data_IF_324147897747
#
_entry.id   IF_324147897747
#
_cell.length_a   1.000
_cell.length_b   1.000
_cell.length_c   1.000
_cell.angle_alpha   90.00
_cell.angle_beta   90.00
_cell.angle_gamma   90.00
#
_symmetry.space_group_name_H-M   'P 1'
#
loop_
_entity.id
_entity.type
_entity.pdbx_description
1 polymer ?
#
# COMPACT_ATOMS: atom_id res chain seq x y z
N UNK A 1 -37.54 35.16 -17.67
CA UNK A 1 -36.65 35.59 -16.60
C UNK A 1 -34.80 35.17 -16.59
N UNK A 2 -34.30 36.74 -16.98
CA UNK A 2 -33.20 36.48 -16.88
C UNK A 2 -32.56 35.93 -15.47
N UNK A 3 -31.14 34.71 -16.23
CA UNK A 3 -31.11 34.44 -14.48
C UNK A 3 -30.12 35.38 -14.27
N UNK A 4 -29.86 36.03 -13.42
CA UNK A 4 -29.28 37.21 -12.36
C UNK A 4 -27.36 36.14 -12.39
N UNK A 5 -27.83 34.81 -12.10
CA UNK A 5 -26.21 34.62 -11.80
C UNK A 5 -25.77 34.30 -12.90
N UNK A 6 -25.98 34.43 -14.36
CA UNK A 6 -25.28 34.58 -15.83
C UNK A 6 -24.68 35.84 -15.59
N UNK A 7 -25.17 36.76 -15.50
CA UNK A 7 -24.34 38.01 -15.20
C UNK A 7 -23.32 37.94 -14.02
N UNK A 8 -23.49 37.20 -13.34
CA UNK A 8 -21.83 37.47 -12.18
C UNK A 8 -20.70 36.89 -12.68
N UNK A 9 -19.58 37.83 -11.84
CA UNK A 9 -18.33 37.57 -12.39
C UNK A 9 -18.05 35.54 -12.04
N UNK A 10 -17.24 35.08 -13.55
CA UNK A 10 -16.93 34.26 -13.16
C UNK A 10 -15.95 33.54 -12.29
N UNK A 11 -15.05 34.08 -11.29
CA UNK A 11 -14.70 33.90 -10.10
C UNK A 11 -15.60 34.00 -8.75
N UNK A 12 -16.97 34.60 -8.88
CA UNK A 12 -17.92 34.12 -8.17
C UNK A 12 -18.54 33.56 -8.31
N UNK A 13 -18.85 32.84 -9.13
CA UNK A 13 -19.47 31.61 -9.73
C UNK A 13 -19.15 30.42 -9.39
N UNK A 14 -17.82 30.26 -9.69
CA UNK A 14 -16.61 29.25 -9.31
C UNK A 14 -16.65 29.52 -7.51
N UNK A 15 -16.26 30.11 -7.08
CA UNK A 15 -16.63 29.86 -5.55
C UNK A 15 -18.17 29.69 -5.10
N UNK A 16 -19.48 29.97 -5.99
CA UNK A 16 -20.08 29.23 -5.62
C UNK A 16 -20.59 27.70 -6.12
N UNK A 17 -19.98 27.03 -7.05
CA UNK A 17 -19.69 25.78 -7.45
C UNK A 17 -19.09 25.33 -6.66
N UNK A 18 -18.11 25.17 -6.16
CA UNK A 18 -17.02 24.78 -5.49
C UNK A 18 -17.80 24.08 -4.24
N UNK A 19 -19.04 24.79 -3.60
CA UNK A 19 -19.63 24.25 -2.56
C UNK A 19 -20.69 23.66 -3.16
N UNK A 20 -21.21 23.26 -4.05
CA UNK A 20 -21.92 22.34 -4.37
C UNK A 20 -22.16 21.02 -4.39
N UNK A 21 -22.71 20.31 -3.89
CA UNK A 21 -22.66 18.91 -4.30
C UNK A 21 -22.49 18.24 -5.29
N UNK A 22 -22.44 17.08 -5.22
CA UNK A 22 -21.66 16.10 -6.47
C UNK A 22 -22.85 16.05 -7.79
N UNK A 23 -24.57 15.82 -7.03
CA UNK A 23 -25.58 15.56 -7.72
C UNK A 23 -25.80 16.94 -8.57
N UNK A 24 -25.50 18.02 -7.53
CA UNK A 24 -25.74 19.41 -7.63
C UNK A 24 -25.03 20.25 -8.59
N UNK A 25 -23.82 19.99 -8.71
CA UNK A 25 -23.18 20.05 -9.89
C UNK A 25 -23.66 19.73 -11.57
N UNK A 26 -24.03 18.27 -11.73
CA UNK A 26 -23.96 17.66 -12.61
C UNK A 26 -25.21 18.29 -13.39
N UNK A 27 -26.74 18.88 -12.25
CA UNK A 27 -27.53 19.48 -12.57
C UNK A 27 -27.03 20.96 -12.76
N UNK A 28 -26.71 21.39 -12.16
CA UNK A 28 -26.00 23.31 -12.97
C UNK A 28 -25.33 22.91 -13.78
N UNK A 29 -24.34 22.22 -14.39
CA UNK A 29 -23.62 21.91 -15.74
C UNK A 29 -24.49 21.62 -16.53
N UNK A 30 -25.68 21.20 -16.77
CA UNK A 30 -27.11 21.34 -17.54
C UNK A 30 -28.24 22.57 -17.79
N UNK A 31 -28.04 23.35 -17.19
CA UNK A 31 -28.85 24.35 -17.33
C UNK A 31 -27.97 25.66 -18.58
N UNK A 32 -26.26 25.60 -18.21
CA UNK A 32 -26.54 26.55 -19.28
C UNK A 32 -24.35 26.79 -19.61
N UNK A 33 -24.10 27.17 -20.52
CA UNK A 33 -22.78 27.15 -21.24
C UNK A 33 -21.78 27.36 -19.57
N UNK A 34 -22.07 29.11 -19.49
CA UNK A 34 -21.18 29.17 -18.20
C UNK A 34 -20.84 28.13 -17.23
N UNK A 35 -22.34 27.61 -16.83
CA UNK A 35 -22.16 26.83 -15.78
C UNK A 35 -21.41 25.20 -16.45
N UNK A 36 -21.68 24.96 -17.39
CA UNK A 36 -21.06 23.99 -18.32
C UNK A 36 -19.89 23.64 -18.53
N UNK A 37 -18.89 24.91 -18.67
CA UNK A 37 -17.44 25.67 -18.62
C UNK A 37 -16.82 25.73 -17.25
N UNK A 38 -17.43 26.34 -16.58
CA UNK A 38 -16.78 26.11 -14.69
C UNK A 38 -16.99 24.83 -13.82
N UNK A 39 -17.86 23.68 -14.54
CA UNK A 39 -17.87 22.62 -14.04
C UNK A 39 -16.84 21.59 -14.46
N UNK A 40 -16.06 22.21 -16.02
CA UNK A 40 -15.21 21.38 -16.40
C UNK A 40 -14.02 21.65 -15.96
N UNK A 41 -13.77 23.05 -15.02
CA UNK A 41 -12.54 23.43 -14.51
C UNK A 41 -11.58 22.16 -13.57
N UNK A 42 -11.20 21.92 -13.72
CA UNK A 42 -9.85 20.68 -12.59
C UNK A 42 -9.92 21.16 -11.20
N UNK A 43 -10.33 22.03 -11.04
CA UNK A 43 -10.37 22.73 -9.77
C UNK A 43 -11.57 22.86 -8.78
N UNK A 44 -12.51 22.93 -9.32
CA UNK A 44 -13.52 21.85 -8.59
C UNK A 44 -13.87 21.00 -7.89
N UNK A 45 -13.17 20.30 -9.00
CA UNK A 45 -13.02 18.62 -8.71
C UNK A 45 -11.97 18.15 -7.89
N UNK A 46 -11.02 19.19 -8.08
CA UNK A 46 -10.05 18.97 -6.95
C UNK A 46 -10.35 19.45 -5.09
N UNK A 47 -10.93 20.48 -5.38
CA UNK A 47 -11.35 21.03 -4.39
C UNK A 47 -12.73 19.96 -3.52
N UNK A 48 -13.79 19.20 -4.22
CA UNK A 48 -14.51 18.47 -4.17
C UNK A 48 -14.40 17.84 -3.28
N UNK A 49 -12.64 16.88 -4.39
CA UNK A 49 -12.44 15.53 -3.74
C UNK A 49 -11.58 16.15 -2.38
N UNK A 50 -10.86 16.68 -2.07
CA UNK A 50 -10.26 17.16 -0.70
C UNK A 50 -11.44 17.26 0.31
N UNK A 51 -12.65 17.34 -0.06
CA UNK A 51 -13.56 18.30 0.72
C UNK A 51 -14.29 16.50 1.19
N UNK A 52 -14.82 16.04 0.38
CA UNK A 52 -15.26 14.69 0.10
C UNK A 52 -14.51 13.26 1.55
N UNK A 53 -15.10 13.32 2.55
CA UNK A 53 -14.55 12.42 3.54
C UNK A 53 -15.39 10.98 3.23
N UNK A 54 -14.83 10.51 1.87
CA UNK A 54 -15.54 9.48 1.32
C UNK A 54 -14.26 8.27 1.67
N UNK A 55 -14.83 6.95 2.57
CA UNK A 55 -14.11 6.12 2.54
C UNK A 55 -13.38 5.52 1.16
N UNK A 56 -14.22 5.54 0.09
CA UNK A 56 -13.78 4.51 -1.11
C UNK A 56 -12.72 5.43 -1.88
N UNK A 57 -12.68 6.82 -1.64
CA UNK A 57 -11.79 7.56 -2.07
C UNK A 57 -10.11 6.93 -2.25
N UNK A 58 -9.49 7.38 -2.77
CA UNK A 58 -7.99 6.92 -2.74
C UNK A 58 -7.34 7.98 -1.80
N UNK A 59 -6.52 7.73 -0.96
CA UNK A 59 -5.97 8.42 -0.02
C UNK A 59 -4.74 9.71 -0.18
N UNK A 60 -4.44 9.59 -1.87
CA UNK A 60 -4.03 10.54 -2.30
C UNK A 60 -4.57 11.19 -3.79
N UNK A 61 -4.62 12.13 -4.19
CA UNK A 61 -4.88 12.71 -5.76
C UNK A 61 -3.22 12.39 -6.10
N UNK A 62 -3.67 12.26 -7.43
CA UNK A 62 -2.71 12.40 -8.44
C UNK A 62 -2.48 13.58 -9.31
N UNK A 63 -1.47 14.67 -9.10
CA UNK A 63 -1.16 15.60 -9.56
C UNK A 63 -1.59 15.87 -11.03
N UNK A 64 -1.26 14.16 -11.87
CA UNK A 64 -1.31 13.70 -13.40
C UNK A 64 -3.09 13.74 -13.54
N UNK A 65 -3.83 13.70 -13.05
CA UNK A 65 -5.33 12.91 -12.91
C UNK A 65 -5.91 14.48 -13.74
N UNK A 66 -6.60 14.01 -14.59
CA UNK A 66 -7.43 14.58 -15.41
C UNK A 66 -8.83 14.88 -15.14
N UNK A 67 -9.73 15.98 -15.33
CA UNK A 67 -11.02 16.43 -14.70
C UNK A 67 -11.34 15.28 -14.60
N UNK A 68 -11.62 14.59 -16.34
CA UNK A 68 -12.91 13.50 -16.04
C UNK A 68 -11.72 11.88 -15.62
N UNK A 69 -11.15 11.78 -14.67
CA UNK A 69 -10.45 10.51 -13.66
C UNK A 69 -10.65 11.37 -12.47
N UNK A 70 -10.70 12.18 -11.85
CA UNK A 70 -11.69 13.50 -10.58
C UNK A 70 -12.74 12.73 -10.69
N UNK A 71 -13.89 13.14 -11.57
CA UNK A 71 -15.29 13.17 -11.62
C UNK A 71 -15.73 11.80 -11.95
N UNK A 72 -15.08 10.49 -12.65
CA UNK A 72 -15.58 9.34 -12.18
C UNK A 72 -14.98 8.53 -10.89
N UNK A 73 -13.63 9.34 -10.37
CA UNK A 73 -13.71 8.59 -8.91
C UNK A 73 -14.51 9.27 -8.27
N UNK A 74 -15.38 10.85 -7.74
CA UNK A 74 -15.73 10.82 -6.73
C UNK A 74 -17.34 10.87 -7.39
N UNK A 75 -17.80 10.35 -8.42
CA UNK A 75 -19.15 9.78 -9.03
C UNK A 75 -18.67 8.23 -8.57
N UNK A 76 -18.07 7.46 -8.46
CA UNK A 76 -17.92 6.12 -8.28
C UNK A 76 -17.99 5.78 -6.65
N UNK A 77 -17.14 6.43 -6.18
CA UNK A 77 -17.09 6.75 -4.07
C UNK A 77 -18.59 7.13 -4.28
N UNK A 78 -19.40 8.15 -4.57
CA UNK A 78 -20.38 9.08 -3.75
C UNK A 78 -21.82 7.42 -4.50
N UNK A 79 -21.66 6.53 -5.73
CA UNK A 79 -22.91 5.58 -5.52
C UNK A 79 -22.29 4.64 -4.89
N UNK A 80 -20.91 4.43 -4.23
CA UNK A 80 -20.62 3.22 -3.36
C UNK A 80 -21.48 3.83 -2.07
N UNK A 81 -21.35 4.96 -1.70
CA UNK A 81 -21.33 5.30 -0.53
C UNK A 81 -23.10 5.36 -0.29
N UNK A 82 -23.64 6.23 -1.28
CA UNK A 82 -25.09 5.44 -1.79
C UNK A 82 -26.25 4.65 -1.68
N UNK A 83 -25.18 3.60 -2.26
CA UNK A 83 -25.93 2.18 -2.51
C UNK A 83 -25.40 1.60 -1.13
N UNK A 84 -23.77 1.36 -1.03
CA UNK A 84 -23.63 0.23 0.18
C UNK A 84 -24.42 0.72 1.77
N UNK A 85 -24.66 2.47 1.69
CA UNK A 85 -25.03 2.51 3.41
C UNK A 85 -25.96 2.94 3.49
N UNK A 86 -26.37 3.85 2.41
CA UNK A 86 -27.68 4.62 2.85
C UNK A 86 -29.01 3.80 2.27
N UNK A 87 -28.64 3.15 1.07
CA UNK A 87 -29.58 2.07 0.52
C UNK A 87 -29.33 0.80 1.07
N UNK A 88 -29.13 0.39 2.11
CA UNK A 88 -28.89 -1.24 2.26
C UNK A 88 -30.09 -2.19 2.35
N UNK A 89 -31.74 -1.94 1.90
CA UNK A 89 -32.72 -2.49 2.07
C UNK A 89 -32.92 -2.78 0.41
N UNK A 90 -31.74 -1.93 -0.75
CA UNK A 90 -32.24 -2.05 -1.94
C UNK A 90 -31.17 -2.38 -2.50
N UNK A 91 -29.52 -2.03 -2.33
CA UNK A 91 -28.62 -2.67 -2.84
C UNK A 91 -28.94 -4.40 -2.99
N UNK A 92 -29.07 -4.71 -4.02
CA UNK A 92 -28.57 -6.20 -4.10
C UNK A 92 -27.46 -6.01 -5.02
N UNK A 93 -26.54 -5.69 -3.78
CA UNK A 93 -24.96 -6.49 -4.02
C UNK A 93 -25.33 -7.39 -5.52
N UNK A 94 -24.84 -6.81 -6.33
CA UNK A 94 -25.11 -7.87 -7.82
C UNK A 94 -23.64 -8.81 -7.93
N UNK A 95 -23.39 -9.63 -7.44
CA UNK A 95 -22.35 -10.87 -6.86
C UNK A 95 -22.18 -11.29 -8.20
N UNK A 96 -21.33 -10.18 -9.20
CA UNK A 96 -21.06 -11.09 -10.44
C UNK A 96 -20.43 -12.45 -10.73
N UNK A 97 -19.78 -12.63 -9.06
CA UNK A 97 -18.89 -13.71 -8.40
C UNK A 97 -19.20 -14.05 -7.48
N UNK A 98 -20.44 -15.29 -7.13
CA UNK A 98 -20.33 -15.78 -5.84
C UNK A 98 -19.60 -17.09 -5.83
N UNK A 99 -18.37 -17.23 -4.55
CA UNK A 99 -17.40 -18.52 -4.83
C UNK A 99 -17.66 -18.81 -3.42
N UNK A 100 -17.64 -20.26 -3.01
CA UNK A 100 -18.18 -20.56 -1.59
C UNK A 100 -16.06 -20.86 -1.37
N UNK A 101 -15.54 -20.42 -0.28
CA UNK A 101 -14.85 -20.69 0.43
C UNK A 101 -14.56 -21.54 1.67
N UNK A 102 -14.08 -22.48 1.87
CA UNK A 102 -13.97 -23.28 2.50
C UNK A 102 -12.98 -22.28 4.10
N UNK A 103 -13.75 -21.37 4.81
CA UNK A 103 -13.64 -20.80 5.84
C UNK A 103 -13.23 -21.22 7.38
N UNK A 104 -13.79 -22.88 7.41
CA UNK A 104 -13.84 -23.25 8.87
C UNK A 104 -12.53 -23.26 9.61
N UNK A 105 -12.70 -23.44 10.76
CA UNK A 105 -11.91 -22.90 11.43
C UNK A 105 -10.60 -21.90 11.43
N UNK A 106 -10.86 -20.77 11.05
CA UNK A 106 -10.02 -19.84 10.81
C UNK A 106 -10.13 -19.08 12.27
N UNK A 107 -9.16 -18.60 12.67
CA UNK A 107 -8.78 -17.74 13.64
C UNK A 107 -8.93 -16.31 13.39
N UNK A 108 -8.19 -15.96 11.92
CA UNK A 108 -7.95 -14.29 11.84
C UNK A 108 -8.53 -14.48 9.85
N UNK A 109 -8.69 -12.97 9.75
CA UNK A 109 -8.66 -12.65 8.26
C UNK A 109 -8.90 -11.88 8.12
N UNK A 110 -7.82 -11.39 7.46
CA UNK A 110 -7.17 -10.33 6.36
C UNK A 110 -7.64 -9.71 4.83
N UNK A 111 -8.13 -8.81 4.65
CA UNK A 111 -8.19 -8.56 2.98
C UNK A 111 -7.48 -7.38 2.71
N UNK A 112 -6.66 -7.55 2.12
CA UNK A 112 -5.32 -6.69 1.11
C UNK A 112 -5.63 -6.31 0.18
N UNK A 113 -6.46 -4.95 -0.48
CA UNK A 113 -6.51 -4.44 -1.54
C UNK A 113 -7.77 -4.74 -2.40
N UNK A 114 -8.09 -5.17 -1.63
CA UNK A 114 -9.49 -5.93 -2.08
C UNK A 114 -9.20 -7.36 -2.66
N UNK A 115 -8.14 -7.52 -2.85
CA UNK A 115 -7.90 -8.87 -3.88
C UNK A 115 -7.27 -10.29 -3.39
N UNK A 116 -6.30 -9.51 -2.41
CA UNK A 116 -5.79 -10.86 -1.67
C UNK A 116 -6.97 -10.82 -0.22
N UNK A 117 -6.92 -12.12 0.27
CA UNK A 117 -7.54 -12.48 1.36
C UNK A 117 -6.58 -13.57 1.76
N UNK A 118 -6.42 -13.08 2.97
CA UNK A 118 -5.33 -13.85 3.99
C UNK A 118 -6.43 -14.52 5.16
N UNK A 119 -6.44 -15.76 5.15
CA UNK A 119 -7.13 -16.82 6.44
C UNK A 119 -5.53 -17.31 7.36
N UNK A 120 -5.69 -16.55 8.44
CA UNK A 120 -4.96 -17.67 10.00
C UNK A 120 -5.73 -18.45 9.96
N UNK A 121 -5.30 -20.07 10.15
CA UNK A 121 -5.76 -21.00 10.71
C UNK A 121 -5.12 -21.27 12.16
N UNK A 122 -6.13 -22.52 12.73
CA UNK A 122 -5.39 -23.25 13.87
C UNK A 122 -4.25 -23.67 13.64
N UNK A 123 -3.41 -23.85 14.53
CA UNK A 123 -2.28 -24.73 14.20
C UNK A 123 -1.12 -23.64 13.53
N UNK A 124 -1.18 -22.19 13.55
CA UNK A 124 -0.56 -21.18 12.90
C UNK A 124 -0.15 -21.55 11.39
N UNK A 125 -1.27 -22.04 10.76
CA UNK A 125 -1.63 -22.15 9.80
C UNK A 125 -2.02 -20.60 9.06
N UNK A 126 -1.24 -20.13 7.32
CA UNK A 126 -1.71 -18.81 6.55
C UNK A 126 -1.90 -19.92 5.47
N UNK A 127 -2.96 -19.26 4.98
CA UNK A 127 -3.47 -19.14 3.19
C UNK A 127 -3.72 -18.16 2.86
N UNK A 128 -3.34 -18.13 1.55
CA UNK A 128 -3.64 -16.54 0.97
C UNK A 128 -4.26 -16.77 -0.67
N UNK A 129 -5.47 -16.19 -0.60
CA UNK A 129 -6.19 -16.37 -2.34
C UNK A 129 -6.36 -15.24 -3.23
N UNK A 130 -6.26 -15.38 -4.31
CA UNK A 130 -6.29 -14.39 -4.93
C UNK A 130 -7.76 -14.13 -5.88
N UNK A 131 -8.55 -12.85 -4.80
CA UNK A 131 -10.14 -13.20 -5.45
C UNK A 131 -10.14 -12.76 -7.02
N UNK A 132 -9.28 -12.01 -7.59
CA UNK A 132 -9.31 -11.80 -8.94
C UNK A 132 -9.09 -13.01 -9.99
N UNK A 133 -8.26 -14.12 -9.15
CA UNK A 133 -7.47 -15.21 -9.82
C UNK A 133 -9.22 -16.36 -10.35
N UNK A 134 -8.72 -16.04 -12.07
CA UNK A 134 -10.15 -16.70 -12.94
C UNK A 134 -10.40 -18.27 -11.95
N UNK A 135 -9.53 -19.01 -11.73
CA UNK A 135 -9.03 -20.32 -10.70
C UNK A 135 -9.13 -19.82 -9.18
N UNK A 136 -9.87 -19.54 -8.09
CA UNK A 136 -9.06 -19.73 -6.95
C UNK A 136 -8.15 -20.39 -6.83
N UNK A 137 -7.24 -20.63 -7.27
CA UNK A 137 -6.22 -20.98 -6.79
C UNK A 137 -5.71 -20.28 -4.80
N UNK A 138 -5.59 -21.36 -3.77
CA UNK A 138 -4.84 -20.69 -2.77
C UNK A 138 -3.52 -20.35 -3.49
N UNK A 139 -2.73 -18.73 -3.55
CA UNK A 139 -1.57 -18.53 -4.15
C UNK A 139 -0.95 -18.82 -3.23
N UNK A 140 -0.89 -19.12 -2.08
CA UNK A 140 0.04 -19.94 -1.03
C UNK A 140 -0.47 -20.42 0.43
N UNK A 141 0.29 -21.10 0.79
CA UNK A 141 0.15 -22.06 1.77
C UNK A 141 1.78 -21.87 2.52
N UNK A 142 1.36 -21.70 4.50
CA UNK A 142 2.19 -21.74 5.14
C UNK A 142 1.86 -22.35 5.93
N UNK A 143 2.19 -23.47 6.47
CA UNK A 143 1.81 -24.52 7.91
C UNK A 143 3.16 -24.34 8.48
N UNK A 144 3.20 -23.47 9.60
CA UNK A 144 3.98 -23.76 10.84
C UNK A 144 4.50 -24.88 11.66
N UNK A 145 5.63 -24.75 11.93
CA UNK A 145 6.26 -26.23 12.79
C UNK A 145 5.41 -25.93 13.99
N UNK A 146 5.08 -27.30 14.36
CA UNK A 146 4.95 -27.53 15.97
C UNK A 146 5.82 -26.74 17.12
N UNK A 147 5.34 -25.83 17.66
CA UNK A 147 5.87 -24.82 18.72
C UNK A 147 6.22 -23.24 17.59
N UNK A 148 6.21 -23.04 16.71
CA UNK A 148 6.65 -21.97 16.03
C UNK A 148 5.07 -21.23 16.48
N UNK A 149 5.04 -19.64 17.31
CA UNK A 149 4.52 -18.85 17.31
C UNK A 149 4.31 -18.46 15.86
N UNK A 150 3.00 -17.57 15.10
CA UNK A 150 3.57 -16.73 14.36
C UNK A 150 2.54 -15.34 14.59
N UNK A 151 3.31 -14.60 14.99
CA UNK A 151 2.75 -13.09 14.81
C UNK A 151 2.31 -12.37 13.24
N UNK A 152 1.46 -12.40 12.76
CA UNK A 152 0.92 -11.27 11.46
C UNK A 152 1.66 -9.77 11.86
N UNK A 153 2.62 -9.74 11.36
CA UNK A 153 2.62 -8.05 11.81
C UNK A 153 2.59 -7.42 10.11
N UNK A 154 1.37 -6.68 10.11
CA UNK A 154 0.93 -5.85 8.74
C UNK A 154 1.78 -4.85 8.84
N UNK A 155 3.12 -4.29 7.65
CA UNK A 155 3.35 -3.29 7.54
C UNK A 155 2.14 -2.78 6.74
N UNK A 156 1.75 -1.77 6.67
CA UNK A 156 0.98 -0.87 6.20
C UNK A 156 2.17 -0.47 5.26
N UNK A 157 2.24 -0.12 3.92
CA UNK A 157 3.24 0.28 3.07
C UNK A 157 2.66 1.88 3.06
N UNK A 158 3.81 2.29 3.94
CA UNK A 158 3.70 4.07 4.09
C UNK A 158 3.51 4.25 2.49
N UNK A 159 3.14 5.22 2.47
CA UNK A 159 2.43 5.90 0.69
C UNK A 159 3.34 5.87 -0.27
N UNK A 160 4.16 5.44 -0.08
CA UNK A 160 5.73 6.26 -1.04
C UNK A 160 6.15 5.09 -1.83
N UNK A 161 6.34 3.71 -1.61
CA UNK A 161 6.71 2.55 -2.47
C UNK A 161 5.73 2.39 -3.93
N UNK A 162 6.45 3.12 -5.03
CA UNK A 162 5.52 3.10 -6.67
C UNK A 162 5.51 1.58 -7.05
N UNK A 163 5.71 0.65 -6.01
CA UNK A 163 5.05 -0.84 -6.21
C UNK A 163 3.96 -1.21 -5.17
N UNK A 164 2.76 -1.71 -5.78
CA UNK A 164 1.54 -2.03 -4.48
C UNK A 164 1.47 -3.24 -4.00
N UNK A 165 2.80 -3.32 -4.00
CA UNK A 165 3.14 -4.35 -2.71
C UNK A 165 2.78 -4.68 -0.93
N UNK A 166 2.53 -5.38 -0.72
CA UNK A 166 2.79 -5.99 0.60
C UNK A 166 3.65 -7.39 0.74
N UNK A 167 3.72 -7.02 2.50
CA UNK A 167 4.73 -7.91 3.56
C UNK A 167 3.77 -8.45 4.66
N UNK A 168 4.19 -9.74 4.58
CA UNK A 168 3.57 -10.40 5.88
C UNK A 168 4.68 -10.82 6.05
N UNK A 169 4.90 -10.53 7.80
CA UNK A 169 6.11 -10.93 8.22
C UNK A 169 5.77 -12.13 9.17
N UNK A 170 6.11 -13.63 9.39
CA UNK A 170 5.90 -14.02 10.13
C UNK A 170 7.24 -14.40 11.13
N UNK A 171 6.93 -13.72 12.55
CA UNK A 171 8.29 -14.27 13.67
C UNK A 171 8.02 -15.62 13.96
N UNK A 172 8.99 -16.03 14.28
CA UNK A 172 9.11 -17.33 15.55
C UNK A 172 10.15 -17.18 16.54
N UNK A 173 10.23 -18.39 17.21
CA UNK A 173 11.14 -17.67 18.28
C UNK A 173 12.61 -17.74 17.87
N UNK A 174 12.75 -18.25 16.84
CA UNK A 174 14.84 -18.31 15.96
C UNK A 174 14.44 -17.89 14.40
N UNK A 175 13.17 -17.51 14.13
CA UNK A 175 13.58 -17.60 12.43
C UNK A 175 12.32 -16.04 12.29
N UNK A 176 12.59 -15.54 11.61
CA UNK A 176 11.68 -14.24 11.13
C UNK A 176 12.23 -14.95 9.32
N UNK A 177 10.49 -14.53 9.21
CA UNK A 177 10.50 -15.54 7.33
C UNK A 177 9.43 -14.29 6.74
N UNK A 178 9.67 -13.27 6.06
CA UNK A 178 9.34 -12.05 4.78
C UNK A 178 8.56 -12.84 4.12
N UNK A 179 6.88 -12.61 3.65
CA UNK A 179 6.68 -12.73 2.09
C UNK A 179 5.91 -11.42 1.96
N UNK A 180 6.79 -11.40 0.75
CA UNK A 180 6.39 -9.91 -0.34
C UNK A 180 5.34 -10.91 -1.06
N UNK A 181 4.58 -9.85 -1.45
CA UNK A 181 2.89 -10.39 -2.41
C UNK A 181 2.88 -9.09 -3.14
N UNK A 182 3.51 -9.45 -4.41
CA UNK A 182 3.47 -7.94 -5.86
C UNK A 182 2.19 -7.96 -6.35
N UNK A 183 1.82 -6.81 -6.84
CA UNK A 183 0.80 -6.36 -7.55
C UNK A 183 0.38 -7.36 -8.60
N UNK A 184 1.13 -7.87 -8.83
CA UNK A 184 0.62 -9.46 -10.30
C UNK A 184 0.67 -10.94 -9.56
N UNK A 185 0.02 -10.74 -7.99
CA UNK A 185 0.44 -12.19 -7.25
C UNK A 185 1.52 -12.81 -7.14
N UNK A 186 2.84 -12.38 -7.52
CA UNK A 186 3.71 -13.00 -7.40
C UNK A 186 4.55 -13.04 -5.99
N UNK A 187 4.90 -14.28 -5.01
CA UNK A 187 5.22 -14.14 -4.48
C UNK A 187 6.52 -14.58 -3.89
N UNK A 188 7.36 -13.74 -3.30
CA UNK A 188 8.65 -13.63 -2.51
C UNK A 188 8.92 -14.07 -1.40
N UNK A 189 9.14 -15.39 -1.21
CA UNK A 189 9.33 -15.92 0.27
C UNK A 189 10.99 -15.67 0.75
N UNK A 190 11.19 -14.65 1.70
CA UNK A 190 12.67 -14.34 2.75
C UNK A 190 12.77 -15.52 3.89
N UNK A 191 13.27 -15.98 3.62
CA UNK A 191 13.85 -16.68 5.17
C UNK A 191 15.28 -16.23 5.77
N UNK A 192 14.70 -15.20 6.86
CA UNK A 192 16.07 -14.84 7.59
C UNK A 192 16.75 -16.14 8.10
N UNK A 193 18.00 -16.51 8.27
CA UNK A 193 18.93 -16.83 9.11
C UNK A 193 18.35 -16.41 10.40
N UNK A 194 18.63 -17.80 11.17
CA UNK A 194 18.56 -17.64 12.90
C UNK A 194 19.53 -16.88 13.27
N UNK A 195 19.54 -15.71 13.96
CA UNK A 195 20.25 -14.98 14.45
C UNK A 195 20.47 -14.94 16.11
N UNK A 196 20.43 -15.57 16.44
CA UNK A 196 19.81 -15.76 17.80
C UNK A 196 19.48 -14.80 18.71
N UNK A 197 18.86 -13.46 18.18
CA UNK A 197 18.16 -11.98 18.42
C UNK A 197 16.90 -12.13 17.99
N UNK A 198 16.19 -11.42 19.13
CA UNK A 198 14.66 -10.38 18.42
C UNK A 198 14.74 -10.07 17.72
N UNK A 199 13.89 -9.88 16.40
CA UNK A 199 13.85 -8.73 15.77
C UNK A 199 12.22 -7.78 16.18
N UNK A 200 13.11 -6.96 16.17
CA UNK A 200 11.94 -5.50 16.57
C UNK A 200 11.15 -5.07 15.31
N UNK A 201 9.88 -5.68 14.95
CA UNK A 201 8.87 -5.72 14.18
C UNK A 201 8.50 -4.10 13.54
N UNK A 202 8.84 -2.98 14.98
CA UNK A 202 8.19 -1.76 14.67
C UNK A 202 9.45 -1.16 13.71
N UNK A 203 10.75 -1.73 13.43
CA UNK A 203 12.12 -1.43 12.66
C UNK A 203 11.94 -1.96 11.25
N UNK A 204 11.10 -2.73 10.55
CA UNK A 204 11.02 -3.30 9.35
C UNK A 204 11.03 -2.13 8.29
N UNK A 205 12.25 -1.92 8.08
CA UNK A 205 11.74 -0.92 6.57
C UNK A 205 12.12 -2.19 5.10
N UNK A 206 11.11 -2.04 3.83
CA UNK A 206 11.25 -2.93 3.14
C UNK A 206 11.00 -2.12 2.14
N UNK A 207 11.32 -2.29 0.97
CA UNK A 207 11.85 -1.62 -0.23
C UNK A 207 11.39 -3.40 -1.88
N UNK A 208 11.25 -2.32 -3.09
CA UNK A 208 11.22 -3.25 -3.57
C UNK A 208 12.75 -4.62 -3.69
N UNK A 209 13.43 -4.56 -3.41
CA UNK A 209 14.59 -4.62 -3.78
C UNK A 209 15.31 -5.55 -2.56
N UNK A 210 15.15 -4.72 -1.29
CA UNK A 210 15.48 -4.90 0.30
C UNK A 210 14.58 -4.99 0.81
N UNK A 211 14.72 -5.68 2.21
CA UNK A 211 14.20 -5.82 3.67
C UNK A 211 15.29 -5.59 4.37
N UNK A 212 14.93 -4.12 5.41
CA UNK A 212 15.84 -3.92 6.57
C UNK A 212 15.25 -3.99 7.54
N UNK A 213 15.92 -5.03 8.68
CA UNK A 213 15.50 -4.72 9.57
C UNK A 213 16.18 -4.48 10.89
N UNK A 214 16.11 -3.85 12.21
CA UNK A 214 16.94 -4.06 13.09
C UNK A 214 16.56 -4.85 14.19
N UNK A 215 17.28 -5.47 15.08
CA UNK A 215 17.40 -6.16 15.97
C UNK A 215 16.82 -5.35 17.45
N UNK A 216 16.04 -6.19 18.17
CA UNK A 216 15.65 -5.48 19.39
C UNK A 216 16.95 -4.85 20.06
N UNK A 217 18.24 -5.37 20.14
CA UNK A 217 18.98 -5.18 21.00
C UNK A 217 20.37 -3.97 19.97
N UNK A 218 19.38 -2.91 18.72
CA UNK A 218 19.53 -2.02 18.47
C UNK A 218 21.24 -1.84 17.81
N UNK A 219 22.31 -3.02 17.87
CA UNK A 219 23.42 -3.54 17.30
C UNK A 219 23.10 -3.74 15.95
N UNK A 220 22.70 -4.44 15.38
CA UNK A 220 22.27 -5.26 13.93
C UNK A 220 21.14 -4.53 13.23
N UNK A 221 21.94 -4.22 11.91
CA UNK A 221 20.60 -3.93 11.15
C UNK A 221 20.43 -4.95 10.19
N UNK A 222 19.73 -5.81 9.31
CA UNK A 222 19.41 -6.84 8.86
C UNK A 222 19.29 -6.32 7.42
N UNK A 223 19.86 -6.26 6.52
CA UNK A 223 19.73 -6.11 4.96
C UNK A 223 19.54 -7.10 4.52
N UNK A 224 18.09 -8.00 3.51
CA UNK A 224 17.58 -9.19 2.57
C UNK A 224 17.46 -8.29 1.49
N UNK A 225 18.10 -8.84 0.39
CA UNK A 225 18.12 -8.69 -1.40
C UNK A 225 16.62 -9.57 -1.40
N UNK A 226 15.74 -9.36 -1.70
CA UNK A 226 14.52 -9.83 -2.18
C UNK A 226 14.90 -10.67 -3.78
N UNK A 227 16.09 -9.75 -4.30
CA UNK A 227 16.44 -10.09 -5.74
C UNK A 227 17.00 -11.24 -5.68
N UNK A 228 17.96 -11.12 -5.25
CA UNK A 228 19.18 -12.17 -4.94
C UNK A 228 19.33 -13.40 -3.70
N UNK A 229 18.03 -12.97 -3.12
CA UNK A 229 17.85 -14.13 -1.85
C UNK A 229 19.24 -13.96 -1.12
N UNK A 230 19.96 -13.12 -0.85
CA UNK A 230 21.15 -12.93 -0.29
C UNK A 230 20.63 -11.84 1.04
N UNK A 231 21.51 -12.62 2.57
CA UNK A 231 20.97 -11.89 3.27
C UNK A 231 22.43 -10.71 4.15
N UNK A 232 22.75 -9.78 4.07
CA UNK A 232 23.48 -8.96 4.59
C UNK A 232 23.30 -8.34 6.17
N UNK A 233 24.71 -8.79 7.09
CA UNK A 233 24.15 -8.30 8.17
C UNK A 233 25.13 -6.69 8.43
N UNK A 234 24.64 -6.11 8.76
CA UNK A 234 25.64 -4.13 9.05
C UNK A 234 25.57 -4.40 10.17
N UNK A 235 26.39 -4.11 10.58
CA UNK A 235 26.97 -4.38 11.92
C UNK A 235 26.74 -2.24 12.49
N UNK A 236 25.33 -1.71 13.27
CA UNK A 236 25.73 -0.58 13.42
C UNK A 236 26.45 -0.09 14.61
N UNK A 237 27.67 0.37 14.50
CA UNK A 237 28.34 1.25 16.20
C UNK A 237 27.83 2.33 16.09
N UNK A 238 26.85 2.97 15.73
CA UNK A 238 25.99 4.34 15.85
C UNK A 238 24.58 4.11 16.03
N UNK A 239 24.25 4.98 16.70
CA UNK A 239 22.77 5.29 17.21
C UNK A 239 22.25 6.01 15.87
N UNK A 240 21.33 5.72 14.95
CA UNK A 240 20.87 6.42 13.55
C UNK A 240 19.45 7.85 13.90
N UNK A 241 19.60 8.43 13.89
CA UNK A 241 18.58 9.38 14.12
C UNK A 241 18.68 10.30 13.06
N UNK A 242 17.75 10.13 11.72
CA UNK A 242 17.28 10.86 10.38
C UNK A 242 17.36 9.93 9.02
N UNK A 243 15.94 9.80 8.58
CA UNK A 243 16.00 9.35 7.26
C UNK A 243 16.69 8.34 6.34
N UNK A 244 16.55 7.36 5.85
CA UNK A 244 17.30 6.49 4.69
C UNK A 244 17.03 6.94 3.10
N UNK A 245 17.66 7.58 3.00
CA UNK A 245 17.35 7.49 1.44
C UNK A 245 18.49 6.60 0.27
N UNK A 246 17.60 5.58 0.15
CA UNK A 246 18.42 4.75 -1.17
C UNK A 246 18.23 5.13 -2.96
N UNK A 247 19.29 6.48 -3.21
CA UNK A 247 19.88 6.47 -4.38
C UNK A 247 20.30 5.77 -5.01
N UNK A 248 20.22 5.39 -6.67
CA UNK A 248 20.38 4.10 -6.95
C UNK A 248 20.55 4.66 -8.82
N UNK A 249 21.92 5.16 -8.30
CA UNK A 249 22.44 5.96 -10.21
C UNK A 249 23.50 4.71 -10.58
N UNK A 250 23.06 4.16 -11.28
CA UNK A 250 24.15 3.45 -12.08
C UNK A 250 24.71 4.02 -12.84
N UNK A 251 26.17 4.68 -12.97
CA UNK A 251 26.66 5.26 -14.32
C UNK A 251 27.43 4.31 -14.93
N UNK A 252 27.79 3.65 -16.08
CA UNK A 252 28.22 3.08 -16.96
C UNK A 252 29.18 2.18 -16.93
N UNK A 253 29.39 0.98 -16.77
CA UNK A 253 30.57 0.60 -16.84
C UNK A 253 30.72 -0.86 -16.06
N UNK A 254 30.57 -2.35 -16.61
CA UNK A 254 30.34 -3.58 -15.83
C UNK A 254 31.13 -3.75 -14.98
N UNK A 255 30.74 -4.07 -13.58
CA UNK A 255 31.39 -4.67 -12.14
C UNK A 255 30.30 -5.14 -11.49
N UNK A 256 30.34 -6.12 -10.71
CA UNK A 256 28.93 -6.25 -10.05
C UNK A 256 28.99 -5.49 -8.97
N UNK A 257 27.74 -5.09 -8.84
CA UNK A 257 26.85 -3.78 -8.38
C UNK A 257 27.36 -3.70 -7.12
N UNK A 258 28.25 -2.94 -6.30
CA UNK A 258 28.24 -2.53 -4.93
C UNK A 258 27.43 -1.61 -4.82
N UNK A 259 26.07 -2.04 -3.27
CA UNK A 259 25.65 -1.58 -2.84
C UNK A 259 25.91 -0.11 -2.27
N UNK A 260 25.99 1.13 -2.57
CA UNK A 260 26.37 2.26 -2.23
C UNK A 260 25.26 2.74 -1.30
N UNK A 261 25.46 2.73 0.09
CA UNK A 261 24.40 3.31 1.12
C UNK A 261 25.26 4.70 1.24
N UNK A 262 24.62 5.32 0.91
CA UNK A 262 25.26 7.52 1.89
C UNK A 262 24.46 7.32 3.00
N UNK A 263 25.51 7.74 3.98
CA UNK A 263 24.61 7.67 5.01
C UNK A 263 25.02 8.91 5.76
N UNK A 264 24.70 9.82 5.66
CA UNK A 264 25.59 11.74 6.54
C UNK A 264 25.21 11.64 7.79
N UNK A 265 25.90 11.41 8.87
CA UNK A 265 25.98 12.37 9.58
C UNK A 265 27.53 13.13 10.27
N UNK A 266 28.27 13.28 10.04
CA UNK A 266 29.61 13.96 10.54
C UNK A 266 30.12 13.49 11.14
N UNK A 267 31.34 12.97 10.37
CA UNK A 267 32.46 12.29 11.13
C UNK A 267 32.45 10.78 11.67
N UNK A 268 31.96 10.01 10.85
CA UNK A 268 32.63 8.51 11.18
C UNK A 268 32.49 8.00 9.96
N UNK A 269 33.65 6.97 9.70
CA UNK A 269 33.95 5.38 8.39
C UNK A 269 33.28 4.65 9.18
N UNK A 270 32.18 4.16 7.97
CA UNK A 270 31.82 2.62 8.13
C UNK A 270 32.45 1.62 7.59
N UNK A 271 32.66 0.89 8.11
CA UNK A 271 33.65 -0.46 7.26
C UNK A 271 32.83 -1.57 7.08
N UNK A 272 32.32 -2.48 6.19
CA UNK A 272 31.84 -3.28 5.45
C UNK A 272 32.70 -4.79 5.81
N UNK A 273 31.99 -5.94 6.17
CA UNK A 273 32.70 -7.09 6.34
C UNK A 273 31.94 -8.03 5.70
N UNK A 274 32.07 -8.75 4.71
CA UNK A 274 31.97 -9.95 3.99
C UNK A 274 32.15 -11.34 5.01
N UNK A 275 30.60 -11.54 5.30
CA UNK A 275 30.61 -13.44 6.49
C UNK A 275 30.74 -13.84 5.18
N UNK A 276 31.47 -14.82 4.55
CA UNK A 276 31.44 -15.99 4.56
C UNK A 276 31.88 -16.69 5.47
N UNK A 277 29.91 -17.96 5.56
CA UNK A 277 29.85 -19.02 6.09
C UNK A 277 30.70 -19.89 5.80
N UNK A 278 31.62 -20.67 6.56
CA UNK A 278 32.23 -22.26 6.07
C UNK A 278 30.58 -23.34 5.87
#
# INVERSE_FOLDING_TARGET
MSSFLVELPDDVLFNIVKFLELPDIFSARTTCKVFQAITMDRHIWTEMYKRSNDDFLPVVELPSQTVGDLERLLLRSHRLNTTLWINHATAKALFTQSRSLDIRNCTDLGLYKGRFLVLRHPKNAIRIYDLQATKHSEIFRYNAVEGEELEIVYNRSQSDLINDSFFLVFKTLHKCTILGISPSGVITLCKLPDFGCEISLNSIFMSNEYVIAETSNRAKVLVASLISKKVFTIFSVCRFHSHFIIDNRSHSGSTPGFLSLYCNLLAGRIRFYPLFAK
#
